data_IF_503596512520
#
_entry.id   IF_503596512520
#
_cell.length_a   1.000
_cell.length_b   1.000
_cell.length_c   1.000
_cell.angle_alpha   90.00
_cell.angle_beta   90.00
_cell.angle_gamma   90.00
#
_symmetry.space_group_name_H-M   'P 1'
#
loop_
_entity.id
_entity.type
_entity.pdbx_description
1 polymer ?
#
# COMPACT_ATOMS: atom_id res chain seq x y z
N UNK A 1 5.89 -19.82 -4.69
CA UNK A 1 7.36 -19.56 -5.53
C UNK A 1 8.11 -20.92 -6.15
N UNK A 2 7.81 -20.60 -7.41
CA UNK A 2 8.31 -20.99 -8.62
C UNK A 2 9.86 -21.76 -8.49
N UNK A 3 10.02 -22.79 -8.74
CA UNK A 3 11.64 -23.13 -8.89
C UNK A 3 12.31 -22.01 -9.60
N UNK A 4 11.90 -21.47 -11.21
CA UNK A 4 12.81 -20.76 -11.75
C UNK A 4 12.88 -19.32 -10.62
N UNK A 5 12.19 -18.74 -10.29
CA UNK A 5 12.32 -17.60 -9.65
C UNK A 5 13.36 -18.14 -8.33
N UNK A 6 13.32 -19.27 -7.40
CA UNK A 6 14.30 -19.34 -6.70
C UNK A 6 15.61 -19.49 -7.00
N UNK A 7 15.95 -19.61 -8.07
CA UNK A 7 17.44 -20.05 -9.04
C UNK A 7 17.50 -18.42 -9.64
N UNK A 8 16.83 -17.39 -9.83
CA UNK A 8 16.97 -16.33 -10.40
C UNK A 8 17.58 -15.67 -9.21
N UNK A 9 16.76 -15.99 -8.36
CA UNK A 9 16.80 -14.59 -6.71
C UNK A 9 18.54 -15.21 -6.37
N UNK A 10 18.76 -16.66 -6.96
CA UNK A 10 20.46 -16.89 -6.33
C UNK A 10 21.71 -15.99 -7.63
N UNK A 11 21.38 -15.76 -8.75
CA UNK A 11 21.77 -15.32 -9.75
C UNK A 11 21.50 -13.26 -8.84
N UNK A 12 20.31 -12.88 -9.13
CA UNK A 12 20.62 -11.59 -8.45
C UNK A 12 21.09 -11.31 -7.13
N UNK A 13 21.17 -12.28 -6.53
CA UNK A 13 22.13 -12.25 -4.98
C UNK A 13 23.06 -12.04 -5.10
N UNK A 14 24.24 -13.26 -5.85
CA UNK A 14 25.29 -12.74 -6.67
C UNK A 14 26.09 -11.40 -7.65
N UNK A 15 24.69 -11.11 -8.42
CA UNK A 15 25.37 -10.16 -9.08
C UNK A 15 25.28 -8.62 -8.25
N UNK A 16 24.48 -8.39 -6.49
CA UNK A 16 24.53 -7.41 -6.06
C UNK A 16 25.38 -7.14 -4.97
N UNK A 17 25.54 -8.64 -4.53
CA UNK A 17 27.01 -8.54 -3.78
C UNK A 17 28.40 -8.40 -4.36
N UNK A 18 28.45 -8.46 -5.71
CA UNK A 18 29.76 -8.08 -6.31
C UNK A 18 29.77 -6.63 -6.69
N UNK A 19 28.97 -6.10 -6.66
CA UNK A 19 28.57 -4.31 -7.50
C UNK A 19 29.35 -2.97 -5.43
N UNK A 20 30.14 -2.79 -6.66
CA UNK A 20 30.66 -1.86 -5.39
C UNK A 20 29.88 -0.78 -4.69
N UNK A 21 29.62 -0.94 -3.34
CA UNK A 21 29.02 -0.12 -2.55
C UNK A 21 27.87 -0.88 -2.02
N UNK A 22 27.23 -1.79 -2.42
CA UNK A 22 26.35 -2.37 -2.08
C UNK A 22 26.38 -3.14 -1.01
N UNK A 23 25.92 -2.81 0.34
CA UNK A 23 26.22 -3.10 1.96
C UNK A 23 25.27 -4.59 1.88
N UNK A 24 23.38 -4.40 1.23
CA UNK A 24 22.80 -5.45 1.44
C UNK A 24 21.78 -5.24 0.24
N UNK A 25 21.18 -6.36 0.16
CA UNK A 25 20.27 -6.49 -0.93
C UNK A 25 18.83 -7.18 -0.31
N UNK A 26 17.44 -6.44 -0.06
CA UNK A 26 16.20 -7.09 0.56
C UNK A 26 15.70 -7.54 -0.99
N UNK A 27 15.00 -8.83 -0.68
CA UNK A 27 13.67 -9.29 -1.49
C UNK A 27 12.63 -9.25 -1.51
N UNK A 28 11.76 -8.26 -1.99
CA UNK A 28 11.06 -7.96 -1.72
C UNK A 28 9.57 -8.55 -2.90
N UNK A 29 8.16 -7.40 -2.83
CA UNK A 29 7.96 -7.46 -4.15
C UNK A 29 6.55 -9.05 -3.97
N UNK A 30 6.36 -9.04 -5.19
CA UNK A 30 5.00 -10.70 -5.28
C UNK A 30 5.47 -11.70 -4.76
N UNK A 31 6.56 -12.08 -5.22
CA UNK A 31 7.57 -13.26 -5.11
C UNK A 31 7.85 -13.63 -3.79
N UNK A 32 8.12 -12.81 -2.96
CA UNK A 32 8.76 -12.70 -1.66
C UNK A 32 7.06 -12.82 -0.84
N UNK A 33 6.27 -12.18 -1.23
CA UNK A 33 4.96 -12.30 -0.92
C UNK A 33 3.47 -13.65 -0.79
N UNK A 34 4.21 -14.55 -1.99
CA UNK A 34 3.44 -16.30 -1.94
C UNK A 34 2.24 -14.99 -2.90
N UNK A 35 2.21 -14.17 -3.96
CA UNK A 35 1.23 -13.91 -4.80
C UNK A 35 1.67 -13.79 -6.07
N UNK A 36 3.03 -14.24 -6.40
CA UNK A 36 3.48 -14.13 -7.66
C UNK A 36 2.73 -15.04 -8.88
N UNK A 37 2.52 -14.90 -10.17
CA UNK A 37 2.29 -15.29 -11.19
C UNK A 37 3.76 -15.98 -12.09
N UNK A 38 3.52 -17.62 -12.56
CA UNK A 38 4.98 -17.93 -13.29
C UNK A 38 5.84 -16.42 -14.14
N UNK A 39 5.52 -15.51 -14.16
CA UNK A 39 5.81 -14.35 -15.35
C UNK A 39 6.12 -13.33 -14.48
N UNK A 40 6.11 -13.53 -13.03
CA UNK A 40 6.57 -12.07 -11.99
C UNK A 40 8.01 -12.12 -12.00
N UNK A 41 8.09 -10.88 -11.65
CA UNK A 41 9.50 -9.97 -11.73
C UNK A 41 9.84 -9.79 -9.91
N UNK A 42 11.28 -10.07 -10.34
CA UNK A 42 11.91 -10.24 -8.86
C UNK A 42 12.46 -8.60 -8.54
N UNK A 43 11.44 -8.34 -7.24
CA UNK A 43 11.67 -6.98 -6.84
C UNK A 43 13.10 -7.17 -5.83
N UNK A 44 13.40 -6.22 -5.85
CA UNK A 44 15.16 -5.57 -5.08
C UNK A 44 14.93 -4.08 -4.05
N UNK A 45 15.27 -4.42 -3.49
CA UNK A 45 15.79 -2.64 -2.67
C UNK A 45 17.81 -3.31 -2.50
N UNK A 46 18.37 -2.59 -2.86
CA UNK A 46 20.05 -2.30 -2.64
C UNK A 46 20.69 -1.61 -2.00
N UNK A 47 21.12 -1.46 -0.77
CA UNK A 47 21.24 -0.78 0.13
C UNK A 47 22.78 0.01 -0.04
N UNK A 48 22.55 0.87 -0.53
CA UNK A 48 23.73 1.79 -0.64
C UNK A 48 23.92 2.79 0.61
N UNK A 49 25.29 3.75 0.37
CA UNK A 49 25.92 5.31 0.54
C UNK A 49 24.80 6.33 0.26
N UNK A 50 24.80 7.31 1.48
CA UNK A 50 24.07 8.51 1.03
C UNK A 50 24.85 8.76 -0.44
N UNK A 51 26.10 9.18 -0.62
CA UNK A 51 26.46 9.55 -1.34
C UNK A 51 26.45 8.88 -3.16
N UNK A 52 26.31 7.91 -2.70
CA UNK A 52 26.04 6.65 -3.58
C UNK A 52 24.89 7.01 -4.35
N UNK A 53 23.48 7.09 -3.37
CA UNK A 53 22.60 7.31 -3.71
C UNK A 53 22.08 8.43 -4.24
N UNK A 54 23.08 9.79 -3.99
CA UNK A 54 22.71 10.82 -4.22
C UNK A 54 23.50 11.18 -5.65
N UNK A 55 24.46 10.06 -6.02
CA UNK A 55 24.89 10.12 -7.75
C UNK A 55 24.44 9.42 -8.34
N UNK A 56 23.11 8.93 -7.77
CA UNK A 56 22.33 7.81 -8.77
C UNK A 56 21.41 8.34 -9.22
N UNK A 57 20.46 9.26 -8.20
CA UNK A 57 19.58 9.96 -8.21
C UNK A 57 20.10 11.87 -8.98
N UNK A 58 21.25 12.06 -9.20
CA UNK A 58 21.75 12.85 -10.23
C UNK A 58 21.75 11.93 -11.65
N UNK A 59 21.98 10.47 -11.58
CA UNK A 59 22.25 10.05 -12.96
C UNK A 59 20.64 9.44 -13.32
N UNK A 60 19.74 9.65 -13.05
CA UNK A 60 18.33 9.07 -12.97
C UNK A 60 18.64 7.65 -13.09
N UNK A 61 19.40 7.35 -12.27
CA UNK A 61 20.01 5.80 -11.96
C UNK A 61 19.55 5.18 -9.95
N UNK A 62 18.55 5.65 -9.97
CA UNK A 62 17.92 5.18 -8.34
C UNK A 62 17.09 3.98 -8.50
N UNK A 63 16.80 3.43 -9.73
CA UNK A 63 16.41 2.39 -10.40
C UNK A 63 16.69 1.67 -11.36
N UNK A 64 16.55 0.66 -11.38
CA UNK A 64 16.99 -0.37 -12.29
C UNK A 64 16.41 -1.67 -13.06
N UNK A 65 15.66 -1.67 -14.08
CA UNK A 65 15.83 -2.67 -14.84
C UNK A 65 16.78 -3.32 -15.20
N UNK A 66 16.76 -4.84 -14.91
CA UNK A 66 17.75 -5.71 -15.63
C UNK A 66 16.89 -7.14 -16.41
N UNK A 67 16.77 -7.28 -17.66
CA UNK A 67 16.57 -7.97 -18.46
C UNK A 67 17.82 -9.27 -18.21
N UNK A 68 17.53 -10.31 -18.71
CA UNK A 68 18.57 -11.12 -19.48
C UNK A 68 19.22 -12.08 -18.59
N UNK A 69 18.67 -11.74 -16.96
CA UNK A 69 19.18 -12.41 -16.14
C UNK A 69 18.55 -13.43 -15.65
N UNK A 70 17.28 -13.81 -15.70
CA UNK A 70 16.18 -14.15 -15.01
C UNK A 70 16.03 -16.18 -15.80
N UNK A 71 16.27 -16.80 -14.72
CA UNK A 71 16.22 -18.12 -15.76
C UNK A 71 14.99 -18.59 -16.47
N UNK A 72 13.89 -17.67 -16.91
CA UNK A 72 12.83 -18.03 -17.35
C UNK A 72 12.52 -16.80 -18.73
N UNK A 73 12.08 -16.57 -19.41
CA UNK A 73 11.49 -15.70 -20.43
C UNK A 73 10.15 -14.78 -20.13
N UNK A 74 10.69 -13.39 -20.48
CA UNK A 74 10.21 -12.50 -19.86
C UNK A 74 10.85 -12.09 -18.79
N UNK A 75 11.11 -12.67 -17.77
CA UNK A 75 11.83 -12.45 -16.34
C UNK A 75 12.90 -11.32 -16.17
N UNK A 76 12.39 -10.32 -15.23
CA UNK A 76 13.69 -9.26 -14.66
C UNK A 76 14.00 -8.62 -13.40
N UNK A 77 14.96 -8.33 -13.16
CA UNK A 77 15.02 -7.78 -12.15
C UNK A 77 14.76 -6.42 -11.73
N UNK A 78 13.57 -5.90 -10.66
CA UNK A 78 13.02 -4.57 -10.41
C UNK A 78 13.57 -3.81 -9.39
N UNK A 79 15.03 -3.31 -9.42
CA UNK A 79 15.46 -3.14 -7.92
C UNK A 79 15.77 -1.58 -7.48
N UNK A 80 15.48 -1.45 -6.52
CA UNK A 80 15.40 0.04 -6.20
C UNK A 80 16.95 0.58 -5.20
N UNK A 81 17.49 2.08 -5.48
CA UNK A 81 18.48 1.68 -4.85
C UNK A 81 18.06 2.47 -3.29
N UNK A 82 18.71 2.42 -2.17
CA UNK A 82 17.56 2.90 -0.70
C UNK A 82 19.06 2.97 0.04
N UNK A 83 19.07 4.23 0.75
CA UNK A 83 20.07 4.45 2.23
C UNK A 83 19.27 3.20 3.46
N UNK A 84 20.31 3.10 4.14
CA UNK A 84 20.19 2.89 5.33
C UNK A 84 19.31 4.09 6.52
N UNK A 85 19.33 5.13 6.10
CA UNK A 85 18.51 6.51 6.86
C UNK A 85 17.43 6.26 6.29
N UNK A 86 17.00 5.65 4.87
CA UNK A 86 15.69 5.64 4.36
C UNK A 86 15.16 4.54 5.08
N UNK A 87 15.50 3.44 5.65
CA UNK A 87 15.29 2.08 6.23
C UNK A 87 14.70 2.76 7.52
N UNK A 88 15.56 3.57 8.17
CA UNK A 88 14.96 3.81 9.90
C UNK A 88 13.39 4.88 9.52
N UNK A 89 13.66 5.66 8.75
CA UNK A 89 12.64 6.79 8.55
C UNK A 89 11.56 5.69 8.39
N UNK A 90 11.87 4.73 7.02
CA UNK A 90 10.54 3.76 6.87
C UNK A 90 10.07 3.11 8.09
N UNK A 91 10.88 2.76 9.12
CA UNK A 91 10.42 2.18 10.22
C UNK A 91 9.90 2.72 11.15
N UNK A 92 9.87 4.10 11.39
CA UNK A 92 9.39 5.12 12.13
C UNK A 92 8.21 5.82 11.63
N UNK A 93 8.20 5.92 10.28
CA UNK A 93 7.14 7.09 9.52
C UNK A 93 6.73 7.08 8.02
N UNK A 94 7.27 5.74 7.54
CA UNK A 94 6.98 5.31 5.99
C UNK A 94 5.33 4.83 6.00
N UNK A 95 5.09 5.30 5.11
CA UNK A 95 3.37 4.94 4.70
C UNK A 95 2.90 3.64 4.11
N UNK A 96 2.10 3.17 4.46
CA UNK A 96 1.39 2.14 4.30
C UNK A 96 2.08 1.10 3.10
N UNK A 97 1.61 1.74 1.83
CA UNK A 97 2.26 0.79 0.73
C UNK A 97 4.25 1.01 0.90
N UNK A 98 4.56 1.76 1.63
CA UNK A 98 6.52 1.67 2.09
C UNK A 98 6.17 0.75 2.44
N UNK A 99 5.33 0.37 3.75
CA UNK A 99 5.67 -1.01 5.07
C UNK A 99 5.28 -2.25 4.23
N UNK A 100 4.22 -1.77 3.55
CA UNK A 100 3.35 -3.35 3.06
C UNK A 100 4.96 -3.72 2.17
N UNK A 101 5.68 -3.21 1.33
CA UNK A 101 6.60 -3.43 0.60
C UNK A 101 7.73 -4.33 1.04
N UNK A 102 8.13 -4.14 2.21
CA UNK A 102 8.85 -5.14 3.25
C UNK A 102 8.15 -6.01 3.73
N UNK A 103 6.45 -6.19 3.74
CA UNK A 103 5.70 -7.34 4.29
C UNK A 103 6.21 -8.42 3.60
N UNK A 104 6.87 -9.57 4.53
CA UNK A 104 7.29 -10.95 4.04
C UNK A 104 9.05 -10.15 3.22
N UNK A 105 9.41 -9.45 3.41
CA UNK A 105 10.60 -9.39 2.63
C UNK A 105 11.68 -10.22 3.34
N UNK A 106 12.97 -10.31 2.55
CA UNK A 106 13.72 -11.65 3.24
C UNK A 106 15.47 -10.53 2.60
N UNK A 107 15.95 -10.43 3.91
CA UNK A 107 17.33 -10.10 4.15
C UNK A 107 18.10 -11.20 2.62
N UNK A 108 18.33 -10.95 1.53
CA UNK A 108 19.15 -12.13 0.63
C UNK A 108 20.72 -12.34 1.45
N UNK A 109 21.40 -10.87 1.49
CA UNK A 109 22.65 -10.45 2.12
C UNK A 109 22.63 -9.12 2.73
N UNK A 110 24.10 -9.00 3.70
CA UNK A 110 24.10 -7.76 4.51
C UNK A 110 25.18 -7.91 5.00
N UNK A 111 25.83 -6.73 5.14
CA UNK A 111 27.32 -6.39 5.70
C UNK A 111 27.03 -5.61 7.18
N UNK A 112 25.75 -5.01 7.40
CA UNK A 112 25.38 -4.49 8.30
C UNK A 112 24.42 -4.84 9.09
N UNK A 113 24.40 -5.51 10.66
CA UNK A 113 23.35 -6.26 11.63
C UNK A 113 22.33 -5.24 11.72
N UNK A 114 22.07 -4.03 11.36
CA UNK A 114 20.88 -3.23 11.84
C UNK A 114 19.89 -3.69 10.41
N UNK A 115 20.35 -3.85 9.64
CA UNK A 115 19.17 -4.03 7.78
C UNK A 115 18.01 -5.36 8.82
N UNK A 116 18.52 -6.06 9.21
CA UNK A 116 17.32 -7.31 8.99
C UNK A 116 16.50 -6.62 10.70
N UNK A 117 16.76 -6.20 11.39
CA UNK A 117 15.98 -5.90 12.77
C UNK A 117 14.90 -4.52 11.95
N UNK A 118 15.76 -3.77 11.08
CA UNK A 118 14.89 -2.98 10.16
C UNK A 118 13.57 -3.03 9.53
N UNK A 119 14.30 -3.77 8.71
CA UNK A 119 13.07 -4.46 8.06
C UNK A 119 12.16 -5.43 8.49
N UNK A 120 12.69 -5.63 9.74
CA UNK A 120 11.39 -6.65 10.67
C UNK A 120 10.60 -5.49 11.42
N UNK A 121 10.76 -4.17 11.74
CA UNK A 121 10.02 -3.03 11.81
C UNK A 121 9.26 -2.52 10.72
N UNK A 122 9.82 -2.65 9.85
CA UNK A 122 8.95 -1.85 8.66
C UNK A 122 7.66 -2.18 8.53
N UNK A 123 7.58 -3.64 8.01
CA UNK A 123 6.72 -4.93 8.15
C UNK A 123 5.56 -5.26 8.96
N UNK A 124 5.63 -4.24 10.35
CA UNK A 124 4.71 -3.88 11.13
C UNK A 124 3.66 -3.02 11.04
N UNK A 125 2.07 -3.48 11.59
CA UNK A 125 1.09 -2.72 10.90
C UNK A 125 1.31 -1.89 12.32
N UNK A 126 1.02 -0.54 12.05
CA UNK A 126 1.23 0.92 12.75
C UNK A 126 -0.22 1.21 13.84
N UNK A 127 -0.63 0.33 14.50
CA UNK A 127 -1.59 0.32 15.40
C UNK A 127 -1.94 1.62 16.04
N UNK A 128 -0.87 2.30 16.33
CA UNK A 128 -0.91 3.56 17.12
C UNK A 128 -2.02 4.36 16.01
N UNK A 129 -1.98 4.80 14.64
CA UNK A 129 -2.48 4.95 13.57
C UNK A 129 -3.57 4.81 13.44
N UNK A 130 -4.20 3.57 13.68
CA UNK A 130 -5.44 2.74 13.31
C UNK A 130 -6.83 3.55 13.30
N UNK A 131 -6.76 4.30 14.74
CA UNK A 131 -8.05 4.98 15.22
C UNK A 131 -8.21 5.98 14.50
N UNK A 132 -7.12 6.63 14.10
CA UNK A 132 -7.05 8.27 13.10
C UNK A 132 -7.04 7.59 11.90
N UNK A 133 -6.24 6.91 11.21
CA UNK A 133 -6.64 5.85 9.77
C UNK A 133 -8.39 5.78 9.60
N UNK A 134 -8.82 5.47 10.57
CA UNK A 134 -10.01 4.70 10.41
C UNK A 134 -11.55 5.89 10.83
N UNK A 135 -11.10 7.18 11.39
CA UNK A 135 -11.73 8.11 11.73
C UNK A 135 -11.56 9.09 9.87
N UNK A 136 -10.45 9.24 10.26
CA UNK A 136 -10.27 9.76 8.46
C UNK A 136 -10.87 9.00 7.28
N UNK A 137 -10.61 7.81 6.87
CA UNK A 137 -11.27 7.11 5.88
C UNK A 137 -12.94 7.17 5.96
N UNK A 138 -13.30 6.95 7.01
CA UNK A 138 -15.09 6.99 7.39
C UNK A 138 -15.82 8.80 7.40
N UNK A 139 -14.78 9.54 7.57
CA UNK A 139 -15.22 10.45 7.38
C UNK A 139 -15.12 11.60 6.04
N UNK A 140 -14.68 10.54 4.78
CA UNK A 140 -14.33 11.15 4.00
C UNK A 140 -15.38 10.53 2.87
N UNK A 141 -15.78 8.78 3.01
CA UNK A 141 -16.80 8.18 3.28
C UNK A 141 -18.27 8.68 3.16
N UNK A 142 -18.31 9.19 4.48
CA UNK A 142 -19.27 9.82 5.04
C UNK A 142 -20.29 11.07 4.38
N UNK A 143 -18.91 11.84 3.84
CA UNK A 143 -18.69 13.13 3.00
C UNK A 143 -19.22 13.18 1.59
N UNK A 144 -18.61 11.91 0.94
CA UNK A 144 -18.51 11.98 -0.17
C UNK A 144 -19.79 11.07 -0.73
N UNK A 145 -20.84 10.31 0.41
CA UNK A 145 -21.67 9.69 0.26
C UNK A 145 -23.10 10.36 0.61
N UNK A 146 -22.84 11.32 1.93
CA UNK A 146 -23.73 11.94 2.51
C UNK A 146 -23.88 13.51 1.56
N UNK A 147 -22.96 13.67 1.77
CA UNK A 147 -23.05 15.17 0.87
C UNK A 147 -23.10 15.65 -0.68
N UNK A 148 -21.85 14.48 -1.26
CA UNK A 148 -22.04 14.82 -2.36
C UNK A 148 -22.76 14.09 -3.60
N UNK A 149 -23.08 12.89 -3.13
CA UNK A 149 -23.42 11.95 -3.73
C UNK A 149 -24.91 11.88 -3.52
N UNK A 150 -25.82 11.86 -1.88
CA UNK A 150 -27.12 12.18 -2.07
C UNK A 150 -27.46 13.53 -2.05
N UNK A 151 -27.00 14.57 -1.25
CA UNK A 151 -27.02 15.85 -1.76
C UNK A 151 -27.11 16.79 -2.79
N UNK A 152 -25.85 16.69 -3.01
CA UNK A 152 -25.49 17.78 -4.18
C UNK A 152 -26.08 16.73 -5.89
N UNK A 153 -26.15 15.80 -5.26
CA UNK A 153 -26.33 14.39 -6.57
C UNK A 153 -25.26 14.93 -7.47
N UNK A 154 -23.80 14.86 -7.23
CA UNK A 154 -23.13 15.05 -8.54
C UNK A 154 -23.23 14.21 -9.50
N UNK A 155 -23.01 14.72 -10.92
CA UNK A 155 -22.60 13.56 -12.27
C UNK A 155 -21.59 13.63 -12.94
N UNK A 156 -21.49 13.24 -13.94
CA UNK A 156 -20.53 13.02 -15.04
C UNK A 156 -19.16 12.63 -14.17
N UNK A 157 -18.31 13.18 -14.66
CA UNK A 157 -16.82 13.30 -13.69
C UNK A 157 -16.39 12.76 -11.67
N UNK A 158 -17.47 13.82 -11.76
CA UNK A 158 -17.67 13.83 -10.29
C UNK A 158 -17.96 12.89 -9.75
N UNK A 159 -19.42 11.97 -10.74
CA UNK A 159 -19.85 10.39 -9.89
C UNK A 159 -18.70 9.67 -10.03
N UNK A 160 -17.74 9.62 -11.19
CA UNK A 160 -16.94 8.75 -10.96
C UNK A 160 -16.09 8.62 -9.85
N UNK A 161 -15.64 10.17 -9.75
CA UNK A 161 -14.53 10.26 -8.64
C UNK A 161 -15.15 9.74 -7.14
N UNK A 162 -16.15 10.01 -6.99
CA UNK A 162 -17.06 9.88 -5.41
C UNK A 162 -17.25 8.36 -5.64
N UNK A 163 -17.59 8.15 -6.71
CA UNK A 163 -17.79 6.23 -6.24
C UNK A 163 -16.51 5.84 -5.99
N UNK A 164 -15.32 5.91 -7.01
CA UNK A 164 -14.21 5.73 -6.61
C UNK A 164 -14.29 6.07 -5.16
N UNK A 165 -14.04 6.99 -4.49
CA UNK A 165 -13.70 7.12 -3.32
C UNK A 165 -14.32 6.64 -2.26
N UNK A 166 -15.80 6.94 -2.65
CA UNK A 166 -16.23 5.80 -1.64
C UNK A 166 -15.88 4.22 -1.13
N UNK A 167 -15.49 3.90 -2.17
CA UNK A 167 -14.77 2.49 -2.53
C UNK A 167 -13.79 1.36 -2.01
N UNK A 168 -12.93 3.25 -2.33
CA UNK A 168 -11.39 3.10 -1.96
C UNK A 168 -11.48 3.22 -0.20
N UNK A 169 -12.50 4.14 0.21
CA UNK A 169 -12.23 4.45 1.89
C UNK A 169 -13.07 3.31 2.66
N UNK A 170 -13.96 2.44 1.73
CA UNK A 170 -14.25 1.00 2.66
C UNK A 170 -13.70 0.35 2.15
N UNK A 171 -12.73 -0.16 1.22
CA UNK A 171 -11.55 -0.73 1.37
C UNK A 171 -10.70 -0.80 2.44
N UNK A 172 -10.29 0.64 2.52
CA UNK A 172 -9.53 1.04 3.41
C UNK A 172 -9.65 0.76 4.89
N UNK A 173 -10.88 1.22 5.25
CA UNK A 173 -11.42 0.75 6.70
C UNK A 173 -11.30 -1.30 7.22
N UNK A 174 -12.06 -1.74 5.62
CA UNK A 174 -11.92 -2.92 6.28
C UNK A 174 -10.34 -3.66 6.09
N UNK A 175 -9.40 -3.27 5.84
CA UNK A 175 -7.94 -3.37 5.64
C UNK A 175 -7.85 -3.08 7.35
N UNK A 176 -8.03 -2.11 7.66
CA UNK A 176 -8.11 -1.32 8.99
C UNK A 176 -7.87 -1.91 9.77
N UNK A 177 -9.81 -2.75 9.85
CA UNK A 177 -9.82 -3.56 10.63
C UNK A 177 -9.37 -4.81 11.03
N UNK A 178 -8.63 -5.16 9.94
CA UNK A 178 -7.68 -6.95 9.78
C UNK A 178 -6.44 -6.33 10.38
N UNK A 179 -6.08 -5.17 10.44
CA UNK A 179 -4.85 -5.15 10.24
C UNK A 179 -4.01 -5.35 9.34
N UNK A 180 -4.40 -4.94 7.83
CA UNK A 180 -3.32 -5.25 6.88
C UNK A 180 -2.80 -4.03 6.57
N UNK A 181 -1.79 -3.73 6.23
CA UNK A 181 -1.02 -2.94 5.70
C UNK A 181 -1.41 -2.56 4.01
N UNK A 182 -2.23 -1.39 4.25
CA UNK A 182 -2.20 -1.05 2.39
C UNK A 182 -1.01 -1.49 1.36
N UNK A 183 -1.83 -2.43 0.24
CA UNK A 183 -0.22 -2.47 -0.56
C UNK A 183 -0.37 -1.63 -1.66
N UNK A 184 -0.85 -0.76 -2.59
CA UNK A 184 -1.39 -0.15 -3.30
C UNK A 184 -2.85 0.46 -3.63
N UNK A 185 -2.92 0.90 -4.93
CA UNK A 185 -4.52 0.47 -5.43
C UNK A 185 -5.01 -0.57 -6.07
N UNK A 186 -3.54 -1.05 -7.25
CA UNK A 186 -3.35 -1.76 -8.36
C UNK A 186 -3.96 -3.30 -7.32
N UNK A 187 -3.37 -3.21 -6.24
CA UNK A 187 -3.27 -4.16 -5.48
C UNK A 187 -4.72 -4.61 -4.11
N UNK A 188 -5.26 -3.64 -3.91
CA UNK A 188 -6.33 -3.01 -2.74
C UNK A 188 -7.05 -3.97 -2.84
N UNK A 189 -7.90 -4.16 -3.62
CA UNK A 189 -8.83 -5.39 -4.08
C UNK A 189 -8.96 -6.90 -3.54
N UNK A 190 -7.59 -7.03 -4.15
CA UNK A 190 -6.52 -8.59 -3.70
C UNK A 190 -6.76 -8.41 -2.28
N UNK A 191 -6.00 -7.53 -1.85
CA UNK A 191 -6.11 -7.60 -0.46
C UNK A 191 -7.35 -7.82 0.83
N UNK A 192 -8.23 -6.61 0.15
CA UNK A 192 -9.62 -6.78 1.11
C UNK A 192 -10.39 -8.45 0.48
N UNK A 193 -10.45 -9.02 -0.58
CA UNK A 193 -10.71 -10.19 -1.02
C UNK A 193 -9.70 -11.22 -0.18
N UNK A 194 -8.30 -11.47 0.17
CA UNK A 194 -7.89 -12.14 1.01
C UNK A 194 -7.61 -11.82 2.71
N UNK A 195 -8.65 -10.79 3.45
CA UNK A 195 -9.03 -10.41 4.58
C UNK A 195 -9.94 -11.25 4.91
N UNK A 196 -9.41 -12.19 6.08
CA UNK A 196 -10.27 -12.86 7.01
C UNK A 196 -11.49 -12.51 7.56
N UNK A 197 -11.65 -11.56 7.57
CA UNK A 197 -12.84 -10.80 8.66
C UNK A 197 -13.45 -9.78 7.65
N UNK A 198 -14.74 -9.73 7.01
CA UNK A 198 -15.23 -8.67 6.22
C UNK A 198 -16.88 -9.16 6.20
N UNK A 199 -17.42 -8.73 5.08
CA UNK A 199 -19.01 -8.86 5.08
C UNK A 199 -19.10 -9.94 3.98
N UNK A 200 -19.63 -10.67 3.78
CA UNK A 200 -19.92 -11.35 2.14
C UNK A 200 -19.84 -11.05 1.12
N UNK A 201 -19.62 -11.24 0.06
CA UNK A 201 -19.65 -10.54 -0.84
C UNK A 201 -19.12 -9.54 -1.39
N UNK A 202 -18.33 -8.19 -0.65
CA UNK A 202 -18.29 -7.18 -0.41
C UNK A 202 -17.74 -6.27 -1.40
N UNK A 203 -16.05 -6.98 -2.13
CA UNK A 203 -16.03 -6.85 -3.44
C UNK A 203 -16.72 -6.75 -4.74
N UNK A 204 -17.50 -8.03 -4.83
CA UNK A 204 -18.23 -7.88 -6.07
C UNK A 204 -19.45 -7.34 -6.04
N UNK A 205 -19.85 -6.75 -4.56
CA UNK A 205 -20.89 -5.55 -4.60
C UNK A 205 -20.01 -3.80 -4.86
N UNK A 206 -18.48 -3.91 -3.93
CA UNK A 206 -18.48 -2.95 -4.89
C UNK A 206 -17.72 -2.50 -6.25
N UNK A 207 -17.21 -3.39 -6.84
CA UNK A 207 -17.25 -3.75 -8.22
C UNK A 207 -18.68 -3.36 -9.16
N UNK A 208 -19.72 -3.55 -8.87
CA UNK A 208 -21.09 -3.75 -9.68
C UNK A 208 -21.62 -2.48 -8.75
N UNK A 209 -21.30 -1.97 -8.04
CA UNK A 209 -21.36 -0.47 -7.95
C UNK A 209 -20.55 0.26 -8.91
N UNK A 210 -19.68 0.19 -8.93
CA UNK A 210 -18.21 1.46 -9.85
C UNK A 210 -18.72 1.09 -10.98
N UNK A 211 -19.79 -0.12 -11.81
CA UNK A 211 -20.12 -0.24 -12.82
C UNK A 211 -21.36 0.50 -13.04
N UNK A 212 -22.17 0.51 -12.43
CA UNK A 212 -23.44 1.02 -12.59
C UNK A 212 -23.77 2.29 -11.95
N UNK A 213 -23.64 2.83 -10.81
CA UNK A 213 -23.60 3.85 -9.87
C UNK A 213 -24.78 3.84 -9.57
N UNK A 214 -25.49 2.72 -9.13
CA UNK A 214 -26.62 2.17 -8.33
C UNK A 214 -26.92 2.97 -7.10
N UNK A 215 -27.53 3.78 -6.32
CA UNK A 215 -27.74 4.23 -4.63
C UNK A 215 -28.12 3.26 -4.70
N UNK A 216 -29.11 2.47 -4.75
CA UNK A 216 -29.72 1.14 -3.88
C UNK A 216 -28.60 0.59 -3.74
N UNK A 217 -27.97 -0.03 -4.65
CA UNK A 217 -26.94 -1.04 -4.07
C UNK A 217 -25.44 -0.68 -3.24
N UNK A 218 -25.42 0.93 -3.15
CA UNK A 218 -24.34 1.73 -2.28
C UNK A 218 -25.02 1.76 -1.16
N UNK A 219 -26.17 1.91 -0.77
CA UNK A 219 -27.00 1.51 -0.17
C UNK A 219 -26.86 0.58 1.00
N UNK A 220 -26.88 -0.85 0.54
CA UNK A 220 -26.77 -1.74 1.30
C UNK A 220 -25.56 -2.45 1.23
N UNK A 221 -24.38 -1.92 0.58
CA UNK A 221 -22.53 -1.99 0.62
C UNK A 221 -22.69 -1.22 1.70
N UNK A 222 -23.02 0.20 2.32
CA UNK A 222 -22.76 0.61 3.49
C UNK A 222 -23.55 0.07 4.64
N UNK A 223 -24.65 -0.35 4.55
CA UNK A 223 -25.37 -0.90 5.56
C UNK A 223 -24.88 -2.09 6.15
N UNK A 224 -24.30 -2.93 5.17
CA UNK A 224 -23.33 -4.65 5.15
C UNK A 224 -21.86 -4.22 6.08
N UNK A 225 -21.62 -3.06 5.52
CA UNK A 225 -19.94 -2.45 6.18
C UNK A 225 -20.93 -1.95 7.95
N UNK A 226 -21.51 -1.16 7.92
CA UNK A 226 -21.98 -0.57 9.40
C UNK A 226 -22.61 -2.31 10.52
N UNK A 227 -23.15 -3.03 9.62
CA UNK A 227 -23.54 -4.14 10.25
C UNK A 227 -22.36 -4.82 10.76
N UNK A 228 -21.09 -4.94 10.12
CA UNK A 228 -20.29 -6.07 10.27
C UNK A 228 -18.88 -5.21 11.06
N UNK A 229 -18.75 -4.16 11.04
CA UNK A 229 -17.57 -2.95 10.99
C UNK A 229 -17.64 -2.88 13.22
N UNK A 230 -16.70 -3.60 13.78
CA UNK A 230 -16.35 -3.29 15.16
C UNK A 230 -16.33 -2.30 15.84
N UNK A 231 -15.27 -1.07 15.05
CA UNK A 231 -15.27 0.35 15.51
C UNK A 231 -16.24 1.09 15.75
N UNK A 232 -16.57 1.92 16.87
CA UNK A 232 -17.28 2.94 17.18
C UNK A 232 -17.53 4.09 16.33
N UNK A 233 -17.94 3.79 15.32
CA UNK A 233 -17.84 4.78 14.21
C UNK A 233 -18.66 6.19 14.48
N UNK A 234 -18.35 7.41 14.55
CA UNK A 234 -18.70 8.75 14.61
C UNK A 234 -20.27 9.22 14.57
N UNK A 235 -21.20 9.31 14.94
CA UNK A 235 -22.36 9.99 14.20
C UNK A 235 -22.33 11.01 14.10
N UNK A 236 -21.88 12.22 15.39
CA UNK A 236 -21.88 13.06 15.03
C UNK A 236 -21.11 13.94 13.49
N UNK A 237 -21.97 15.09 12.99
CA UNK A 237 -21.36 15.28 11.59
C UNK A 237 -20.41 16.44 11.96
N UNK A 238 -20.30 17.42 13.09
CA UNK A 238 -19.20 17.93 13.48
C UNK A 238 -18.33 17.37 13.51
N UNK A 239 -17.78 15.75 13.78
CA UNK A 239 -16.66 15.14 14.22
C UNK A 239 -16.27 14.95 12.20
N UNK A 240 -17.21 14.74 11.80
CA UNK A 240 -16.72 13.96 10.26
C UNK A 240 -16.39 15.08 9.61
N UNK A 241 -16.85 16.34 9.75
CA UNK A 241 -16.76 16.99 8.84
C UNK A 241 -15.20 17.93 9.15
N UNK A 242 -15.07 17.90 10.46
CA UNK A 242 -13.64 18.38 11.29
C UNK A 242 -12.72 17.93 10.58
N UNK A 243 -12.66 16.30 10.63
CA UNK A 243 -11.63 15.79 10.22
C UNK A 243 -11.58 15.74 8.77
N UNK A 244 -12.62 15.52 7.65
CA UNK A 244 -12.53 15.93 6.77
C UNK A 244 -11.77 17.08 5.75
N UNK A 245 -11.94 18.42 6.75
CA UNK A 245 -11.62 19.43 6.36
C UNK A 245 -9.86 19.58 6.90
N UNK A 246 -9.51 18.53 7.84
CA UNK A 246 -8.00 18.48 7.90
C UNK A 246 -7.47 17.96 7.21
N UNK A 247 -7.95 16.89 6.87
CA UNK A 247 -7.52 15.79 6.25
C UNK A 247 -7.12 16.34 4.51
N UNK A 248 -7.92 17.48 4.00
CA UNK A 248 -8.12 17.43 2.87
C UNK A 248 -8.00 18.96 2.17
N UNK A 249 -8.11 20.03 3.29
CA UNK A 249 -7.94 21.22 2.97
C UNK A 249 -7.19 22.05 3.61
N UNK A 250 -6.93 21.44 5.06
CA UNK A 250 -6.00 21.87 5.96
C UNK A 250 -4.45 21.34 6.46
N UNK A 251 -4.41 19.79 5.56
CA UNK A 251 -3.30 19.29 5.72
C UNK A 251 -2.07 20.12 5.17
N UNK A 252 -2.20 20.92 4.23
CA UNK A 252 -0.76 21.87 4.37
C UNK A 252 -0.59 22.84 5.58
N UNK A 253 -1.20 23.01 5.99
CA UNK A 253 -1.46 23.96 7.52
C UNK A 253 -1.13 23.36 8.57
N UNK A 254 -1.71 22.56 8.72
CA UNK A 254 -1.53 21.62 10.10
C UNK A 254 -1.07 20.12 9.04
N UNK A 255 -0.11 19.80 9.28
CA UNK A 255 0.90 18.66 8.26
C UNK A 255 0.14 17.73 8.80
N UNK A 256 -0.52 16.89 7.54
CA UNK A 256 -1.55 15.66 7.39
C UNK A 256 -0.84 14.56 6.60
N UNK A 257 -0.92 13.20 6.99
CA UNK A 257 -0.66 12.52 5.94
C UNK A 257 -1.46 12.23 4.49
N UNK A 258 -0.95 12.20 3.20
CA UNK A 258 -1.51 11.79 2.18
C UNK A 258 -2.61 10.56 2.49
N UNK A 259 -3.81 11.39 2.71
CA UNK A 259 -4.63 9.84 2.20
C UNK A 259 -4.50 8.67 1.87
N UNK A 260 -4.04 9.39 0.36
CA UNK A 260 -4.04 8.10 -0.34
C UNK A 260 -2.96 7.08 -0.56
N UNK A 261 -1.91 7.54 0.21
CA UNK A 261 -0.95 6.15 0.64
C UNK A 261 -0.86 6.04 2.30
N UNK A 262 -1.70 6.80 3.01
CA UNK A 262 -1.51 6.80 4.34
C UNK A 262 -2.01 5.33 4.90
#
# INVERSE_FOLDING_TARGET
MYEHHKESLRIMAEHYRRQPGVIALIFGGSVAKGIERPDSDLDGMAVVSQEEFDRRVATSTSTEMITGQCTYPEGYFDVKYITKDFLRLAAEKGSEPTRSSFYKAQVLFSDDPEIAPLIARIAEFQQSEKAEKMLSFYSDLMLCYGYYWKTLRVEHYMKIRMASEMVYCLYRLILQENEILFPCNRRLEQYVEMAPDKPENFVPMCRAFCETFDDALFDRILAAYKAWTRWPHPTDLNIIASRRQLDFEKWWYIPRPLIAEW
#
